data_IF_143154578187
#
_entry.id   IF_143154578187
#
_cell.length_a   1.000
_cell.length_b   1.000
_cell.length_c   1.000
_cell.angle_alpha   90.00
_cell.angle_beta   90.00
_cell.angle_gamma   90.00
#
_symmetry.space_group_name_H-M   'P 1'
#
loop_
_entity.id
_entity.type
_entity.pdbx_description
1 polymer ?
#
# COMPACT_ATOMS: atom_id res chain seq x y z
N UNK A 1 69.03 -36.22 0.97
CA UNK A 1 69.58 -37.62 1.45
C UNK A 1 68.71 -37.86 3.32
N UNK A 2 67.71 -38.72 2.86
CA UNK A 2 67.09 -38.84 4.23
C UNK A 2 67.62 -40.04 5.14
N UNK A 3 67.81 -40.23 6.21
CA UNK A 3 66.97 -41.16 6.55
C UNK A 3 65.78 -40.79 7.87
N UNK A 4 64.66 -41.46 7.87
CA UNK A 4 63.72 -41.57 8.75
C UNK A 4 64.26 -42.87 9.40
N UNK A 5 63.02 -43.52 10.16
CA UNK A 5 62.72 -43.58 11.39
C UNK A 5 62.92 -44.60 12.53
N UNK A 6 62.64 -44.17 13.62
CA UNK A 6 61.99 -45.46 14.50
C UNK A 6 61.41 -45.41 15.29
N UNK A 7 60.51 -46.34 15.38
CA UNK A 7 59.16 -46.83 15.84
C UNK A 7 59.69 -47.88 17.15
N UNK A 8 59.19 -47.39 18.77
CA UNK A 8 58.98 -48.45 19.83
C UNK A 8 58.56 -48.23 20.62
N UNK A 9 57.44 -49.51 20.64
CA UNK A 9 55.99 -48.81 21.13
C UNK A 9 55.86 -49.76 22.23
N UNK A 10 54.98 -49.16 23.47
CA UNK A 10 54.50 -49.98 24.31
C UNK A 10 54.83 -50.26 25.52
N UNK A 11 54.39 -49.68 26.51
CA UNK A 11 53.65 -50.49 27.41
C UNK A 11 52.73 -49.81 28.50
N UNK A 12 51.46 -50.51 28.44
CA UNK A 12 50.07 -49.94 29.25
C UNK A 12 50.22 -50.29 30.37
N UNK A 13 49.95 -49.25 31.22
CA UNK A 13 49.70 -49.81 33.07
C UNK A 13 48.35 -49.23 33.21
N UNK A 14 47.29 -50.18 32.93
CA UNK A 14 46.03 -50.02 33.95
C UNK A 14 46.35 -49.24 34.94
N UNK A 15 45.73 -48.90 36.13
CA UNK A 15 45.66 -48.08 36.98
C UNK A 15 44.23 -47.38 37.82
N UNK A 16 43.11 -48.65 38.17
CA UNK A 16 42.54 -47.95 38.84
C UNK A 16 41.93 -46.74 38.96
N UNK A 17 40.62 -46.72 38.89
CA UNK A 17 39.56 -45.39 39.20
C UNK A 17 40.04 -44.37 40.46
N UNK A 18 39.93 -43.39 40.16
CA UNK A 18 39.21 -42.49 41.45
C UNK A 18 38.38 -41.14 40.97
N UNK A 19 37.05 -41.30 40.99
CA UNK A 19 36.12 -39.98 40.72
C UNK A 19 36.77 -38.89 41.44
N UNK A 20 36.50 -37.67 40.79
CA UNK A 20 36.80 -36.62 41.35
C UNK A 20 35.79 -35.44 39.91
N UNK A 21 34.59 -35.66 40.48
CA UNK A 21 33.20 -34.96 39.91
C UNK A 21 34.11 -33.77 40.90
N UNK A 22 34.67 -32.20 40.34
CA UNK A 22 34.18 -30.93 40.80
C UNK A 22 34.75 -30.08 39.37
N UNK A 23 33.78 -29.66 38.52
CA UNK A 23 33.75 -28.49 37.57
C UNK A 23 32.50 -28.38 37.10
N UNK A 24 32.77 -27.00 37.34
CA UNK A 24 31.08 -25.90 37.24
C UNK A 24 30.09 -26.25 35.90
N UNK A 25 29.39 -26.67 35.81
CA UNK A 25 27.97 -26.44 34.86
C UNK A 25 27.96 -25.16 35.18
N UNK A 26 28.14 -24.26 34.12
CA UNK A 26 27.33 -23.03 33.07
C UNK A 26 28.54 -22.42 32.54
N UNK A 27 28.72 -22.94 31.03
CA UNK A 27 29.05 -22.05 30.58
C UNK A 27 28.54 -22.57 28.85
N UNK A 28 27.40 -21.92 28.94
CA UNK A 28 26.81 -22.33 27.66
C UNK A 28 26.93 -20.70 26.90
N UNK A 29 27.82 -21.34 25.48
CA UNK A 29 27.52 -19.95 24.89
C UNK A 29 26.45 -17.78 25.09
N UNK A 30 26.95 -17.57 25.31
CA UNK A 30 26.33 -16.30 25.60
C UNK A 30 25.11 -15.66 24.31
N UNK A 31 25.08 -16.25 22.85
CA UNK A 31 24.93 -15.99 21.88
C UNK A 31 23.47 -17.48 22.11
N UNK A 32 23.29 -18.27 22.44
CA UNK A 32 22.06 -19.67 22.70
C UNK A 32 21.61 -18.61 23.70
N UNK A 33 21.76 -18.25 24.76
CA UNK A 33 20.96 -17.60 25.81
C UNK A 33 20.67 -16.34 25.44
N UNK A 34 21.22 -15.26 24.49
CA UNK A 34 20.21 -14.36 23.27
C UNK A 34 19.37 -14.87 22.52
N UNK A 35 19.55 -16.34 22.44
CA UNK A 35 19.19 -16.81 21.02
C UNK A 35 17.42 -17.32 21.52
N UNK A 36 17.34 -17.75 23.05
CA UNK A 36 16.45 -18.62 23.40
C UNK A 36 15.70 -16.93 24.16
N UNK A 37 16.19 -16.60 24.56
CA UNK A 37 15.66 -14.98 25.01
C UNK A 37 14.97 -14.62 24.12
N UNK A 38 15.42 -14.45 22.68
CA UNK A 38 14.92 -13.82 21.39
C UNK A 38 13.51 -14.48 20.93
N UNK A 39 13.71 -16.13 21.34
CA UNK A 39 12.84 -16.76 20.71
C UNK A 39 11.43 -16.65 21.88
N UNK A 40 11.96 -16.81 23.45
CA UNK A 40 10.65 -16.42 24.16
C UNK A 40 10.20 -15.20 24.25
N UNK A 41 11.12 -14.32 24.03
CA UNK A 41 10.23 -12.50 23.73
C UNK A 41 8.74 -12.58 22.25
N UNK A 42 9.46 -13.92 21.29
CA UNK A 42 8.56 -13.90 20.23
C UNK A 42 7.91 -14.58 20.42
N UNK A 43 7.83 -15.82 21.05
CA UNK A 43 6.69 -16.68 21.43
C UNK A 43 5.89 -16.50 22.12
N UNK A 44 6.17 -15.67 23.41
CA UNK A 44 5.33 -15.18 24.34
C UNK A 44 4.34 -14.13 24.29
N UNK A 45 3.96 -13.25 23.08
CA UNK A 45 3.53 -12.43 22.80
C UNK A 45 2.55 -13.25 22.38
N UNK A 46 1.05 -12.67 22.97
CA UNK A 46 -0.27 -12.93 22.18
C UNK A 46 -0.15 -12.53 20.67
N UNK A 47 -0.69 -13.61 19.84
CA UNK A 47 -0.60 -12.78 17.99
C UNK A 47 -1.38 -11.82 17.92
N UNK A 48 -2.58 -11.71 19.00
CA UNK A 48 -3.33 -10.61 19.24
C UNK A 48 -2.90 -9.27 19.06
N UNK A 49 -1.55 -9.21 20.45
CA UNK A 49 -1.01 -7.77 20.51
C UNK A 49 0.17 -7.03 19.52
N UNK A 50 0.96 -8.13 18.41
CA UNK A 50 1.38 -7.83 17.35
C UNK A 50 0.37 -7.05 16.30
N UNK A 51 -0.70 -6.58 16.63
CA UNK A 51 -1.50 -6.13 15.37
C UNK A 51 -1.54 -4.54 15.37
N UNK A 52 -0.16 -3.91 16.11
CA UNK A 52 0.03 -2.28 16.03
C UNK A 52 -0.11 -1.76 14.73
N UNK A 53 -0.99 -1.84 13.26
CA UNK A 53 -1.64 -1.59 12.15
C UNK A 53 -2.62 -1.81 12.76
N UNK A 54 -3.78 -0.52 13.66
CA UNK A 54 -5.30 -0.26 13.47
C UNK A 54 -5.28 -0.28 11.91
N UNK A 55 -5.51 -1.03 11.43
CA UNK A 55 -5.98 -0.25 10.21
C UNK A 55 -7.47 0.11 10.46
N UNK A 56 -7.91 1.42 10.39
CA UNK A 56 -8.89 2.05 10.87
C UNK A 56 -9.91 1.52 9.85
N UNK A 57 -10.57 0.58 10.39
CA UNK A 57 -11.29 -0.79 9.46
C UNK A 57 -12.96 0.26 9.09
N UNK A 58 -12.55 0.14 7.57
CA UNK A 58 -13.94 0.24 7.10
C UNK A 58 -14.85 2.09 6.69
N UNK A 59 -14.97 2.34 8.13
CA UNK A 59 -15.68 3.45 8.42
C UNK A 59 -15.19 4.66 9.38
N UNK A 60 -13.99 4.85 9.82
CA UNK A 60 -13.69 5.78 10.31
C UNK A 60 -13.83 7.02 10.62
N UNK A 61 -14.07 7.81 9.23
CA UNK A 61 -14.38 9.12 9.14
C UNK A 61 -15.02 9.91 10.40
N UNK A 62 -14.44 10.47 11.51
CA UNK A 62 -15.26 11.28 12.66
C UNK A 62 -15.89 12.12 11.67
N UNK A 63 -17.33 12.10 11.18
CA UNK A 63 -17.73 13.17 10.75
C UNK A 63 -17.94 14.67 11.64
N UNK A 64 -18.06 14.27 12.92
CA UNK A 64 -18.57 15.42 13.84
C UNK A 64 -19.38 16.35 13.57
N UNK A 65 -20.25 15.86 12.87
CA UNK A 65 -21.54 16.49 12.80
C UNK A 65 -20.94 17.48 10.99
N UNK A 66 -19.86 17.52 10.61
CA UNK A 66 -19.43 18.19 9.48
C UNK A 66 -19.85 17.46 8.24
N UNK A 67 -19.76 18.35 7.26
CA UNK A 67 -20.10 17.88 5.91
C UNK A 67 -18.68 17.45 5.35
N UNK A 68 -17.59 18.05 5.58
CA UNK A 68 -16.59 17.78 4.71
C UNK A 68 -15.52 17.49 5.84
N UNK A 69 -14.44 17.19 5.75
CA UNK A 69 -13.42 17.08 6.58
C UNK A 69 -12.30 17.27 5.57
N UNK A 70 -10.83 17.55 6.20
CA UNK A 70 -9.53 17.54 5.73
C UNK A 70 -8.17 16.51 5.54
N UNK A 71 -7.98 15.77 5.20
CA UNK A 71 -7.10 14.84 5.81
C UNK A 71 -5.57 14.98 4.79
N UNK A 72 -4.39 15.65 5.33
CA UNK A 72 -3.30 16.53 4.60
C UNK A 72 -3.93 17.49 3.61
N UNK A 73 -3.98 17.29 2.37
CA UNK A 73 -4.62 18.31 1.16
C UNK A 73 -5.53 17.08 0.59
N UNK A 74 -5.86 16.43 1.30
CA UNK A 74 -7.34 15.94 0.63
C UNK A 74 -8.39 16.13 1.10
N UNK A 75 -9.63 16.61 0.21
CA UNK A 75 -10.79 16.89 0.67
C UNK A 75 -11.65 15.37 1.07
N UNK A 76 -12.09 15.34 2.05
CA UNK A 76 -12.83 14.32 1.95
C UNK A 76 -14.71 14.44 2.43
N UNK A 77 -15.27 13.90 1.77
CA UNK A 77 -16.53 15.34 1.71
C UNK A 77 -17.97 13.98 1.68
N UNK A 78 -18.85 13.93 2.47
CA UNK A 78 -20.06 13.48 2.84
C UNK A 78 -20.99 13.56 1.92
N UNK A 79 -21.59 12.45 1.22
CA UNK A 79 -22.12 12.40 -0.02
C UNK A 79 -23.56 11.18 0.33
N UNK A 80 -24.25 11.86 1.16
CA UNK A 80 -25.13 10.45 1.87
C UNK A 80 -24.52 9.64 2.18
N UNK A 81 -24.92 8.31 2.17
CA UNK A 81 -24.19 7.29 2.91
C UNK A 81 -22.51 7.06 2.55
N UNK A 82 -22.12 7.40 1.06
CA UNK A 82 -20.44 7.76 0.97
C UNK A 82 -19.89 8.93 1.04
N UNK A 83 -18.33 9.29 1.36
CA UNK A 83 -17.47 9.32 1.42
C UNK A 83 -16.98 9.76 -0.46
N UNK A 84 -16.84 11.00 -0.66
CA UNK A 84 -16.07 11.31 -2.19
C UNK A 84 -14.72 11.83 -1.56
N UNK A 85 -13.73 11.44 -2.07
CA UNK A 85 -12.13 12.06 -1.77
C UNK A 85 -11.32 12.32 -2.80
N UNK A 86 -11.41 13.78 -2.70
CA UNK A 86 -11.11 14.65 -4.11
C UNK A 86 -9.82 15.31 -3.21
N UNK A 87 -8.33 15.06 -4.16
CA UNK A 87 -6.92 15.38 -3.67
C UNK A 87 -6.77 16.94 -4.54
N UNK A 88 -5.15 17.38 -4.40
CA UNK A 88 -4.75 18.49 -4.23
C UNK A 88 -4.75 18.85 -5.84
N UNK A 89 -4.62 18.22 -7.07
CA UNK A 89 -5.12 18.60 -8.17
C UNK A 89 -6.43 17.88 -8.81
N UNK A 90 -7.22 18.15 -8.16
CA UNK A 90 -8.75 18.09 -8.93
C UNK A 90 -9.05 18.20 -10.01
N UNK A 91 -8.13 19.80 -10.69
CA UNK A 91 -8.15 20.33 -12.22
C UNK A 91 -7.40 19.48 -13.18
N UNK A 92 -6.89 18.62 -12.64
CA UNK A 92 -6.38 18.05 -13.61
C UNK A 92 -7.48 17.00 -14.39
N UNK A 93 -8.31 16.44 -13.33
CA UNK A 93 -9.45 15.58 -13.10
C UNK A 93 -10.58 16.06 -14.05
N UNK A 94 -10.70 17.46 -13.63
CA UNK A 94 -12.38 17.88 -14.60
C UNK A 94 -11.29 17.71 -16.05
N UNK A 95 -9.65 18.23 -16.36
CA UNK A 95 -9.63 18.55 -17.81
C UNK A 95 -9.59 17.08 -18.22
N UNK A 96 -8.70 16.11 -18.24
CA UNK A 96 -9.29 14.81 -18.21
C UNK A 96 -10.72 13.96 -18.64
N UNK A 97 -11.63 14.29 -17.60
CA UNK A 97 -13.07 14.43 -17.91
C UNK A 97 -13.51 14.85 -19.40
N UNK A 98 -13.19 16.57 -19.27
CA UNK A 98 -13.15 17.35 -20.55
C UNK A 98 -13.02 17.12 -21.82
N UNK A 99 -12.11 16.27 -21.30
CA UNK A 99 -11.37 15.65 -22.80
C UNK A 99 -12.00 14.69 -23.47
N UNK A 100 -12.34 13.35 -22.30
CA UNK A 100 -13.30 12.04 -22.53
C UNK A 100 -15.13 12.82 -23.30
N UNK A 101 -15.15 13.61 -22.95
CA UNK A 101 -16.94 14.13 -23.32
C UNK A 101 -16.88 14.82 -25.00
N UNK A 102 -15.37 15.69 -24.68
CA UNK A 102 -15.14 16.55 -26.16
C UNK A 102 -15.20 15.08 -27.06
N UNK A 103 -13.58 14.55 -26.99
CA UNK A 103 -13.31 13.41 -28.03
C UNK A 103 -14.87 12.73 -28.21
N UNK A 104 -15.41 12.08 -27.42
CA UNK A 104 -16.77 10.79 -27.47
C UNK A 104 -18.09 11.87 -28.44
N UNK A 105 -18.02 13.40 -28.09
CA UNK A 105 -18.76 14.46 -28.73
C UNK A 105 -18.68 14.75 -30.10
N UNK A 106 -17.18 15.02 -30.09
CA UNK A 106 -16.87 15.41 -31.24
C UNK A 106 -17.11 13.79 -32.58
N UNK A 107 -16.80 12.72 -32.20
CA UNK A 107 -17.17 11.34 -32.83
C UNK A 107 -18.37 11.02 -32.63
N UNK A 108 -19.56 11.43 -32.03
CA UNK A 108 -20.66 11.50 -31.92
C UNK A 108 -21.80 12.35 -33.07
N UNK A 109 -21.39 13.61 -32.93
CA UNK A 109 -21.70 14.62 -34.06
C UNK A 109 -21.13 15.04 -35.22
N UNK A 110 -19.68 14.35 -35.49
CA UNK A 110 -19.39 14.29 -36.76
C UNK A 110 -19.11 13.00 -37.85
N UNK A 111 -19.18 11.88 -37.16
CA UNK A 111 -19.42 10.91 -37.65
C UNK A 111 -20.35 9.85 -37.00
N UNK A 112 -20.78 9.71 -35.76
CA UNK A 112 -21.83 7.98 -35.47
C UNK A 112 -23.28 8.35 -35.90
N UNK A 113 -23.59 10.30 -35.94
CA UNK A 113 -24.93 10.28 -36.58
C UNK A 113 -25.38 9.56 -37.76
N UNK A 114 -24.33 9.75 -38.78
CA UNK A 114 -24.28 9.71 -40.08
C UNK A 114 -23.89 8.26 -40.49
N UNK A 115 -23.60 7.12 -39.68
CA UNK A 115 -23.78 6.09 -40.16
C UNK A 115 -24.71 4.47 -39.01
N UNK A 116 -24.59 3.94 -38.76
CA UNK A 116 -25.56 3.16 -38.41
C UNK A 116 -26.01 3.36 -36.74
N UNK A 117 -27.14 3.73 -36.13
CA UNK A 117 -27.38 3.78 -35.05
C UNK A 117 -26.68 3.05 -33.63
N UNK A 118 -26.52 1.99 -34.38
CA UNK A 118 -25.76 0.87 -33.34
C UNK A 118 -24.10 1.74 -33.17
N UNK A 119 -23.76 2.91 -33.41
CA UNK A 119 -22.30 3.73 -33.49
C UNK A 119 -22.86 4.71 -32.48
N UNK A 120 -23.98 5.73 -32.45
CA UNK A 120 -24.62 6.43 -31.60
C UNK A 120 -24.65 5.67 -30.51
N UNK A 121 -25.56 4.64 -30.47
CA UNK A 121 -25.66 3.93 -29.21
C UNK A 121 -24.07 3.67 -28.44
N UNK A 122 -23.54 2.92 -29.52
CA UNK A 122 -21.76 2.84 -29.08
C UNK A 122 -20.92 3.56 -28.81
N UNK A 123 -21.03 4.94 -29.59
CA UNK A 123 -20.44 5.83 -29.10
C UNK A 123 -21.05 6.66 -27.58
N UNK A 124 -21.74 6.74 -27.50
CA UNK A 124 -22.85 6.95 -25.85
C UNK A 124 -22.67 6.45 -24.57
N UNK A 125 -22.54 4.85 -24.93
CA UNK A 125 -21.70 3.58 -23.95
C UNK A 125 -20.65 4.33 -23.63
N UNK A 126 -19.35 4.29 -24.77
CA UNK A 126 -18.29 4.21 -24.50
C UNK A 126 -17.77 6.00 -23.73
N UNK A 127 -18.76 6.66 -23.67
CA UNK A 127 -18.50 8.35 -23.33
C UNK A 127 -18.80 7.80 -21.95
N UNK A 128 -19.81 7.04 -22.00
CA UNK A 128 -20.38 7.01 -20.74
C UNK A 128 -19.54 6.21 -19.28
N UNK A 129 -19.17 5.22 -20.08
CA UNK A 129 -18.50 4.08 -19.33
C UNK A 129 -16.71 4.46 -18.80
N UNK A 130 -16.26 5.05 -19.56
CA UNK A 130 -15.29 5.75 -19.24
C UNK A 130 -15.02 6.88 -18.44
N UNK A 131 -16.27 7.93 -18.44
CA UNK A 131 -16.08 8.81 -17.85
C UNK A 131 -16.51 8.45 -16.09
N UNK A 132 -17.51 7.15 -16.38
CA UNK A 132 -17.96 6.63 -14.92
C UNK A 132 -16.72 6.15 -14.28
N UNK A 133 -15.81 5.77 -15.29
CA UNK A 133 -15.06 4.70 -14.08
C UNK A 133 -13.59 5.88 -13.97
N UNK A 134 -13.24 6.92 -14.67
CA UNK A 134 -12.31 8.15 -14.47
C UNK A 134 -13.02 8.73 -12.87
N UNK A 135 -14.53 8.90 -12.60
CA UNK A 135 -14.80 9.70 -11.86
C UNK A 135 -15.19 8.55 -10.75
N UNK A 136 -15.04 7.22 -10.48
CA UNK A 136 -15.05 6.60 -9.52
C UNK A 136 -13.72 6.43 -9.34
N UNK A 137 -12.58 5.87 -10.32
CA UNK A 137 -11.33 6.16 -9.50
C UNK A 137 -10.94 7.83 -8.74
N UNK A 138 -11.57 8.55 -9.24
CA UNK A 138 -11.02 10.25 -9.21
C UNK A 138 -11.73 10.44 -7.49
N UNK A 139 -12.75 9.81 -7.04
CA UNK A 139 -13.42 9.88 -5.63
C UNK A 139 -13.10 8.32 -4.54
N UNK A 140 -12.94 7.57 -4.88
CA UNK A 140 -12.70 6.42 -4.03
C UNK A 140 -11.73 6.86 -3.48
N UNK A 141 -11.44 6.42 -2.01
CA UNK A 141 -10.52 6.39 -1.35
C UNK A 141 -8.45 5.63 -1.49
N UNK A 142 -8.06 6.23 -1.79
CA UNK A 142 -6.57 5.51 -1.87
C UNK A 142 -6.12 4.43 -1.28
N UNK A 143 -6.50 4.47 0.24
CA UNK A 143 -6.33 3.47 1.09
C UNK A 143 -5.53 4.57 2.41
N UNK A 144 -6.22 5.85 2.73
CA UNK A 144 -5.56 6.95 3.30
C UNK A 144 -5.06 6.15 4.82
N UNK A 145 -4.01 5.81 5.35
CA UNK A 145 -3.67 5.85 7.02
C UNK A 145 -3.97 6.81 7.68
N UNK A 146 -5.11 6.78 8.94
CA UNK A 146 -4.72 7.35 9.83
C UNK A 146 -4.24 7.77 11.02
N UNK A 147 -3.21 8.73 11.86
CA UNK A 147 -3.51 8.26 13.36
C UNK A 147 -4.39 7.85 13.87
N UNK A 148 -4.12 6.46 15.11
CA UNK A 148 -5.64 6.40 16.23
C UNK A 148 -6.30 7.47 16.65
N UNK A 149 -7.53 7.20 17.01
CA UNK A 149 -8.10 8.52 17.47
C UNK A 149 -7.54 8.69 19.10
N UNK A 150 -6.53 7.92 19.88
CA UNK A 150 -6.18 7.98 20.82
C UNK A 150 -4.39 8.71 20.63
N UNK A 151 -3.91 8.62 19.47
CA UNK A 151 -2.79 9.15 18.94
C UNK A 151 -2.61 10.63 19.36
N UNK A 152 -2.20 11.03 20.63
CA UNK A 152 -1.91 12.74 21.14
C UNK A 152 -1.34 13.16 19.77
N UNK A 153 -0.99 14.04 18.96
CA UNK A 153 -0.53 14.72 18.57
C UNK A 153 0.54 15.75 20.07
N UNK A 154 0.82 15.11 20.88
CA UNK A 154 1.64 15.08 21.64
C UNK A 154 2.38 14.11 22.11
N UNK A 155 3.94 13.83 22.04
CA UNK A 155 4.67 13.30 22.25
C UNK A 155 4.36 11.67 22.75
N UNK A 156 4.52 11.06 21.79
CA UNK A 156 4.88 9.78 21.53
C UNK A 156 6.28 8.97 21.88
N UNK A 157 6.63 9.46 23.35
CA UNK A 157 7.66 8.89 23.43
C UNK A 157 8.19 7.42 22.99
N UNK A 158 9.23 7.19 22.37
CA UNK A 158 10.09 6.07 21.54
C UNK A 158 10.32 5.10 22.15
N UNK A 159 8.68 4.10 22.50
CA UNK A 159 8.86 3.03 22.69
C UNK A 159 9.40 2.57 21.65
N UNK A 160 10.83 1.88 21.76
CA UNK A 160 11.62 1.22 20.72
C UNK A 160 11.19 -0.03 20.80
N UNK A 161 9.64 -0.08 19.86
CA UNK A 161 9.79 -1.04 19.35
C UNK A 161 10.27 -1.38 18.45
N UNK A 162 11.16 -2.35 17.79
CA UNK A 162 11.83 -2.42 16.31
C UNK A 162 10.87 -2.69 15.67
N UNK A 163 10.70 -1.89 14.05
CA UNK A 163 9.92 -1.83 13.52
C UNK A 163 9.66 -3.51 12.99
N UNK A 164 8.48 -4.15 13.28
CA UNK A 164 8.20 -5.53 12.36
C UNK A 164 8.86 -5.67 11.11
N UNK A 165 9.66 -6.43 10.33
CA UNK A 165 10.73 -6.52 9.49
C UNK A 165 9.73 -6.08 7.70
N UNK A 166 9.77 -5.21 7.79
CA UNK A 166 9.26 -3.58 6.57
C UNK A 166 8.42 -3.10 6.85
N UNK A 167 8.25 -2.75 7.95
CA UNK A 167 7.45 -1.69 8.74
C UNK A 167 8.90 -0.44 8.70
N UNK A 168 7.91 1.26 8.42
CA UNK A 168 8.85 2.19 8.60
C UNK A 168 8.24 3.01 9.05
N UNK A 169 8.86 4.23 10.11
CA UNK A 169 7.97 5.07 10.67
C UNK A 169 8.14 6.61 9.78
N UNK A 170 6.95 6.94 9.64
CA UNK A 170 7.23 8.16 8.94
C UNK A 170 7.03 9.47 9.75
N UNK A 171 8.02 10.40 9.44
CA UNK A 171 8.20 11.76 10.59
C UNK A 171 7.05 12.98 10.09
N UNK A 172 6.66 12.96 8.97
CA UNK A 172 5.46 13.94 8.91
C UNK A 172 4.58 13.66 9.34
N UNK A 173 3.72 11.90 8.98
CA UNK A 173 2.59 11.52 9.27
C UNK A 173 2.62 11.21 11.13
N UNK A 174 3.86 11.14 11.46
CA UNK A 174 3.63 10.26 12.61
C UNK A 174 3.53 8.94 13.63
N UNK A 175 3.05 7.97 12.49
CA UNK A 175 2.59 6.60 12.31
C UNK A 175 3.47 5.47 11.74
N UNK A 176 3.75 4.43 12.12
CA UNK A 176 3.99 3.12 11.52
C UNK A 176 3.87 2.91 10.67
N UNK A 177 4.25 3.03 9.30
CA UNK A 177 3.69 2.53 8.02
C UNK A 177 3.73 0.87 7.71
N UNK A 178 3.05 0.39 7.16
CA UNK A 178 2.93 -1.31 7.34
C UNK A 178 3.92 -1.42 6.06
N UNK A 179 3.67 -2.62 5.61
CA UNK A 179 4.69 -3.23 4.46
C UNK A 179 3.48 -2.40 3.08
N UNK A 180 4.61 -1.46 2.34
CA UNK A 180 4.25 -0.98 0.76
C UNK A 180 3.45 0.30 1.68
N UNK A 181 3.55 0.53 2.69
CA UNK A 181 2.88 2.02 2.54
C UNK A 181 3.93 3.15 2.44
N UNK A 182 3.60 4.11 1.98
CA UNK A 182 4.54 5.16 1.66
C UNK A 182 3.53 6.65 2.03
N UNK A 183 4.59 7.49 2.26
CA UNK A 183 4.32 9.20 2.49
C UNK A 183 4.00 9.62 0.85
N UNK A 184 2.97 10.67 0.50
CA UNK A 184 2.52 11.26 -0.41
C UNK A 184 3.15 12.67 -0.40
N UNK A 185 4.08 13.48 -0.75
CA UNK A 185 4.20 14.81 -0.41
C UNK A 185 3.63 15.92 -0.87
N UNK A 186 2.93 15.42 -1.49
CA UNK A 186 2.09 16.21 -2.68
C UNK A 186 0.44 16.09 -1.90
N UNK A 187 0.09 15.22 -1.30
CA UNK A 187 -1.67 14.61 -0.75
C UNK A 187 -1.01 14.65 0.62
N UNK A 188 0.11 15.35 1.43
CA UNK A 188 -0.21 15.13 2.63
C UNK A 188 -0.43 13.87 3.70
N UNK A 189 -0.46 12.61 2.82
CA UNK A 189 -1.08 11.84 3.91
C UNK A 189 -0.49 10.48 3.53
N UNK A 190 -0.07 9.32 4.32
CA UNK A 190 0.24 7.82 4.05
C UNK A 190 -0.67 7.45 3.29
N UNK A 191 -0.50 6.36 2.03
CA UNK A 191 -1.31 5.58 1.52
C UNK A 191 -1.43 4.09 1.49
N UNK A 192 -2.19 2.91 2.27
CA UNK A 192 -1.77 1.80 1.99
C UNK A 192 -1.32 1.08 0.68
N UNK A 193 -0.18 0.21 0.20
CA UNK A 193 0.19 -0.06 -0.58
C UNK A 193 0.16 0.90 -1.92
N UNK A 194 0.60 2.13 -1.75
CA UNK A 194 0.91 3.44 -2.54
C UNK A 194 1.84 2.88 -3.86
N UNK A 195 1.38 3.25 -4.70
CA UNK A 195 1.14 2.75 -6.05
C UNK A 195 1.93 4.35 -7.08
N UNK A 196 1.54 5.25 -6.74
CA UNK A 196 1.87 6.67 -7.24
C UNK A 196 1.15 7.55 -6.76
N UNK A 197 1.42 8.76 -7.19
CA UNK A 197 0.71 10.33 -7.07
C UNK A 197 0.00 10.32 -8.40
N UNK A 198 -1.13 10.29 -9.02
CA UNK A 198 -1.61 10.68 -10.11
C UNK A 198 -2.58 11.90 -10.43
N UNK A 199 -2.17 12.87 -11.06
CA UNK A 199 -2.81 14.30 -11.27
C UNK A 199 -3.95 14.23 -11.78
N UNK A 200 -4.22 13.08 -12.57
CA UNK A 200 -5.12 12.78 -13.25
C UNK A 200 -6.28 12.44 -12.63
N UNK A 201 -6.05 11.69 -11.40
CA UNK A 201 -6.87 11.07 -10.94
C UNK A 201 -6.92 12.15 -8.93
N UNK A 202 -6.45 13.31 -9.90
CA UNK A 202 -6.32 14.10 -8.53
C UNK A 202 -5.43 14.06 -7.29
N UNK A 203 -5.19 12.76 -6.60
CA UNK A 203 -5.18 12.02 -5.61
C UNK A 203 -3.95 10.65 -6.14
N UNK A 204 -3.68 10.13 -5.05
CA UNK A 204 -2.90 8.79 -5.11
C UNK A 204 -4.23 7.76 -5.67
N UNK A 205 -2.76 7.30 -6.15
CA UNK A 205 -3.31 5.05 -6.17
C UNK A 205 -2.15 4.50 -5.65
N UNK A 206 -3.24 3.91 -4.54
CA UNK A 206 -2.96 3.07 -3.92
C UNK A 206 -3.83 1.32 -4.10
N UNK A 207 -3.63 0.77 -2.72
CA UNK A 207 -4.34 -0.28 -2.84
C UNK A 207 -5.63 -0.50 -2.83
N UNK A 208 -6.32 0.60 -2.19
CA UNK A 208 -8.12 0.43 -2.10
C UNK A 208 -8.72 0.80 -3.70
N UNK A 209 -7.96 1.67 -4.46
CA UNK A 209 -8.15 2.22 -5.53
C UNK A 209 -7.76 1.51 -6.97
N UNK A 210 -6.57 0.29 -6.99
CA UNK A 210 -5.59 0.75 -7.82
C UNK A 210 -6.87 -0.22 -9.02
N UNK A 211 -7.70 -0.66 -8.60
CA UNK A 211 -8.46 -1.97 -9.64
C UNK A 211 -9.74 -0.87 -10.18
N UNK A 212 -10.13 0.39 -9.24
CA UNK A 212 -10.43 1.36 -10.08
C UNK A 212 -9.57 1.61 -11.14
N UNK A 213 -8.84 2.58 -11.11
CA UNK A 213 -7.75 2.45 -11.90
C UNK A 213 -7.45 1.89 -13.16
N UNK A 214 -7.40 0.36 -12.60
CA UNK A 214 -6.91 -0.43 -14.22
C UNK A 214 -8.97 -0.17 -14.81
N UNK A 215 -9.36 -0.69 -14.22
CA UNK A 215 -11.09 -0.16 -14.83
C UNK A 215 -11.23 1.07 -15.48
N UNK A 216 -10.39 2.50 -15.55
CA UNK A 216 -10.62 3.64 -16.02
C UNK A 216 -9.24 3.02 -17.29
N UNK A 217 -8.31 2.83 -16.96
CA UNK A 217 -7.33 2.54 -18.66
C UNK A 217 -7.69 1.47 -19.12
N UNK A 218 -8.23 0.58 -19.08
CA UNK A 218 -9.58 -0.55 -19.99
C UNK A 218 -10.54 0.26 -20.58
N UNK A 219 -11.04 0.54 -19.95
CA UNK A 219 -12.58 1.49 -20.96
C UNK A 219 -12.43 2.43 -21.07
N UNK A 220 -11.28 3.60 -21.02
CA UNK A 220 -10.59 4.80 -21.69
C UNK A 220 -10.02 4.22 -22.94
N UNK A 221 -9.06 2.87 -23.22
CA UNK A 221 -8.08 2.57 -24.07
C UNK A 221 -8.91 1.80 -25.28
N UNK A 222 -10.23 0.83 -24.45
CA UNK A 222 -11.20 0.80 -25.37
C UNK A 222 -11.91 1.66 -25.88
N UNK A 223 -12.53 2.45 -25.90
CA UNK A 223 -13.29 3.48 -26.39
C UNK A 223 -12.14 4.48 -27.22
N UNK A 224 -10.99 4.80 -26.88
CA UNK A 224 -10.07 5.38 -28.12
C UNK A 224 -10.25 4.29 -29.25
N UNK A 225 -9.64 2.91 -28.96
CA UNK A 225 -9.52 2.00 -30.47
C UNK A 225 -10.60 2.28 -30.97
N UNK A 226 -11.87 2.28 -30.33
CA UNK A 226 -13.42 1.80 -30.90
C UNK A 226 -13.56 3.24 -31.53
N UNK A 227 -13.38 4.59 -31.23
CA UNK A 227 -13.39 5.40 -31.72
C UNK A 227 -12.58 5.60 -33.32
N UNK A 228 -11.18 5.16 -32.99
CA UNK A 228 -10.35 5.27 -33.84
C UNK A 228 -10.48 4.44 -35.20
N UNK A 229 -11.06 3.27 -34.65
CA UNK A 229 -11.28 2.43 -35.77
C UNK A 229 -12.70 2.71 -36.75
N UNK A 230 -13.25 3.00 -35.93
CA UNK A 230 -14.88 3.41 -36.69
C UNK A 230 -14.08 4.94 -37.37
N UNK A 231 -13.81 5.44 -37.06
CA UNK A 231 -13.30 6.78 -37.62
C UNK A 231 -12.68 6.14 -39.52
N UNK A 232 -11.56 5.54 -38.90
CA UNK A 232 -10.83 4.75 -40.07
C UNK A 232 -11.68 4.20 -41.33
N UNK A 233 -12.66 3.45 -40.19
CA UNK A 233 -13.32 2.51 -41.50
C UNK A 233 -14.57 3.33 -42.27
N UNK A 234 -15.00 4.91 -41.64
CA UNK A 234 -15.92 5.46 -42.21
C UNK A 234 -15.18 6.95 -43.33
N UNK A 235 -13.72 6.87 -43.17
CA UNK A 235 -13.23 7.64 -44.01
C UNK A 235 -13.20 6.93 -45.28
#
# INVERSE_FOLDING_TARGET
MDPGPQVVGRQEQEGEDQDNDDAPDDVRPRQDKEEEEFKELVNGEDPEKQRSVVYVSDHGISWQGRRYVWLGRVCVMRIGSRAAFVGPHWYCTLLMFSVIIGVGSTFIFRIAKDLHWVHLVGGALSVFCSSEALLRCAFIDPGILQPHPNSPGGNVQPMQMLPARGERRCSACMITQPKGAMHCEFCHVCVAGWDHHCPWMGKCIGQSNLNAFYAFLCTSLTSLAYILIITVLSA
#
